data_IF_517440537075
#
_entry.id   IF_517440537075
#
_cell.length_a   1.000
_cell.length_b   1.000
_cell.length_c   1.000
_cell.angle_alpha   90.00
_cell.angle_beta   90.00
_cell.angle_gamma   90.00
#
_symmetry.space_group_name_H-M   'P 1'
#
loop_
_entity.id
_entity.type
_entity.pdbx_description
1 polymer ?
#
# COMPACT_ATOMS: atom_id res chain seq x y z
N UNK A 1 20.85 56.48 -27.06
CA UNK A 1 20.70 55.07 -26.57
C UNK A 1 21.59 53.99 -27.50
N UNK A 2 22.05 53.06 -27.23
CA UNK A 2 23.08 52.70 -28.40
C UNK A 2 22.28 51.55 -28.63
N UNK A 3 22.88 51.37 -29.69
CA UNK A 3 22.27 49.66 -30.82
C UNK A 3 22.31 48.20 -29.81
N UNK A 4 23.77 48.60 -29.28
CA UNK A 4 24.27 47.38 -28.42
C UNK A 4 23.54 47.07 -26.95
N UNK A 5 22.53 48.12 -26.43
CA UNK A 5 21.33 47.52 -25.53
C UNK A 5 20.59 47.06 -26.00
N UNK A 6 19.99 47.73 -26.88
CA UNK A 6 18.47 46.50 -27.76
C UNK A 6 18.87 44.73 -27.78
N UNK A 7 20.63 45.14 -28.35
CA UNK A 7 20.77 43.50 -28.92
C UNK A 7 20.80 42.77 -27.28
N UNK A 8 21.38 43.37 -26.97
CA UNK A 8 21.55 42.08 -25.37
C UNK A 8 20.34 42.06 -24.46
N UNK A 9 19.67 43.13 -24.36
CA UNK A 9 18.04 42.87 -24.08
C UNK A 9 17.08 41.73 -24.77
N UNK A 10 17.14 41.84 -25.97
CA UNK A 10 16.28 40.90 -26.96
C UNK A 10 17.09 39.72 -26.81
N UNK A 11 18.39 39.24 -26.75
CA UNK A 11 19.08 37.95 -26.43
C UNK A 11 18.57 37.53 -25.13
N UNK A 12 18.57 38.35 -24.61
CA UNK A 12 18.31 37.78 -22.66
C UNK A 12 16.73 37.48 -22.93
N UNK A 13 15.76 37.95 -23.41
CA UNK A 13 14.43 37.16 -23.52
C UNK A 13 14.12 36.53 -24.17
N UNK A 14 14.81 36.19 -25.37
CA UNK A 14 15.12 34.92 -26.54
C UNK A 14 15.54 33.54 -25.42
N UNK A 15 16.63 34.06 -24.59
CA UNK A 15 17.36 32.93 -23.71
C UNK A 15 16.17 32.63 -22.36
N UNK A 16 15.38 33.55 -21.98
CA UNK A 16 14.62 32.99 -21.19
C UNK A 16 13.04 32.20 -21.58
N UNK A 17 13.04 32.53 -23.04
CA UNK A 17 11.29 32.25 -23.61
C UNK A 17 12.22 30.82 -23.82
N UNK A 18 12.89 30.64 -24.78
CA UNK A 18 14.16 29.07 -24.88
C UNK A 18 13.49 28.05 -23.47
N UNK A 19 14.90 28.41 -22.15
CA UNK A 19 14.28 27.59 -21.46
C UNK A 19 13.06 27.07 -20.80
N UNK A 20 11.91 28.26 -20.69
CA UNK A 20 11.29 27.79 -20.26
C UNK A 20 10.28 26.71 -21.00
N UNK A 21 10.59 27.15 -22.46
CA UNK A 21 9.37 25.99 -23.21
C UNK A 21 10.34 24.37 -23.12
N UNK A 22 11.92 24.40 -22.91
CA UNK A 22 12.03 23.05 -22.19
C UNK A 22 12.14 22.70 -21.04
N UNK A 23 11.46 23.44 -20.21
CA UNK A 23 11.09 23.17 -18.59
C UNK A 23 9.94 22.49 -18.14
N UNK A 24 8.99 22.92 -19.71
CA UNK A 24 7.24 21.97 -19.39
C UNK A 24 7.27 21.38 -20.23
N UNK A 25 8.38 21.06 -20.87
CA UNK A 25 8.20 19.59 -21.89
C UNK A 25 8.52 18.36 -20.79
N UNK A 26 9.83 18.37 -19.77
CA UNK A 26 9.78 17.67 -18.85
C UNK A 26 9.23 17.76 -17.94
N UNK A 27 8.24 18.17 -17.87
CA UNK A 27 7.42 18.04 -16.90
C UNK A 27 5.90 17.17 -17.19
N UNK A 28 5.28 17.19 -18.05
CA UNK A 28 4.41 16.54 -18.98
C UNK A 28 4.70 15.03 -19.33
N UNK A 29 5.85 14.64 -19.21
CA UNK A 29 6.47 13.01 -19.50
C UNK A 29 6.56 12.81 -18.52
N UNK A 30 6.50 12.88 -17.42
CA UNK A 30 6.73 12.16 -16.14
C UNK A 30 5.41 12.42 -15.23
N UNK A 31 4.54 12.77 -15.64
CA UNK A 31 3.34 12.89 -15.39
C UNK A 31 2.04 11.64 -16.46
N UNK A 32 2.49 11.79 -17.29
CA UNK A 32 1.28 10.94 -18.31
C UNK A 32 2.09 9.22 -17.99
N UNK A 33 3.66 9.07 -17.20
CA UNK A 33 3.89 8.01 -17.09
C UNK A 33 3.59 6.46 -15.55
N UNK A 34 2.82 7.75 -14.64
CA UNK A 34 2.57 7.10 -13.49
C UNK A 34 1.16 6.93 -13.19
N UNK A 35 0.55 7.77 -14.03
CA UNK A 35 -1.01 7.74 -13.49
C UNK A 35 -1.46 6.65 -14.23
N UNK A 36 -1.36 6.33 -15.99
CA UNK A 36 -2.23 5.42 -16.44
C UNK A 36 -1.69 3.76 -15.99
N UNK A 37 -0.21 3.45 -15.18
CA UNK A 37 -0.04 2.57 -15.23
C UNK A 37 -0.77 1.56 -13.28
N UNK A 38 -1.18 3.07 -12.91
CA UNK A 38 -1.63 2.24 -11.57
C UNK A 38 -3.13 2.37 -11.41
N UNK A 39 -3.73 3.03 -12.36
CA UNK A 39 -5.57 3.15 -12.56
C UNK A 39 -5.85 1.70 -13.08
N UNK A 40 -5.24 0.91 -13.70
CA UNK A 40 -5.19 -0.29 -14.49
C UNK A 40 -5.23 -1.45 -13.27
N UNK A 41 -4.30 -1.38 -11.89
CA UNK A 41 -4.17 -2.44 -11.30
C UNK A 41 -5.21 -2.14 -10.04
N UNK A 42 -5.36 -1.24 -9.90
CA UNK A 42 -6.63 -0.88 -8.65
C UNK A 42 -7.80 -1.81 -9.51
N UNK A 43 -8.09 -1.21 -10.49
CA UNK A 43 -9.64 -1.09 -10.83
C UNK A 43 -9.94 -3.39 -11.02
N UNK A 44 -9.09 -3.91 -11.65
CA UNK A 44 -9.03 -5.32 -11.68
C UNK A 44 -8.45 -6.08 -10.10
N UNK A 45 -8.08 -5.36 -9.15
CA UNK A 45 -8.34 -5.92 -7.88
C UNK A 45 -9.89 -5.62 -7.02
N UNK A 46 -10.86 -4.50 -7.36
CA UNK A 46 -12.23 -4.24 -6.89
C UNK A 46 -12.91 -5.37 -7.20
N UNK A 47 -12.95 -5.87 -8.76
CA UNK A 47 -14.16 -6.56 -9.51
C UNK A 47 -13.90 -8.06 -8.68
N UNK A 48 -13.32 -8.61 -8.12
CA UNK A 48 -13.52 -10.05 -7.15
C UNK A 48 -12.61 -10.44 -6.52
N UNK A 49 -12.31 -9.44 -5.65
CA UNK A 49 -12.03 -9.30 -4.05
C UNK A 49 -12.19 -9.01 -2.38
N UNK A 50 -13.67 -8.74 -2.61
CA UNK A 50 -13.89 -8.67 -0.86
C UNK A 50 -14.92 -9.80 -1.00
N UNK A 51 -14.61 -10.76 -0.81
CA UNK A 51 -16.13 -11.67 0.87
C UNK A 51 -15.56 -10.94 1.80
N UNK A 52 -16.75 -10.50 2.28
CA UNK A 52 -16.83 -9.30 3.17
C UNK A 52 -16.72 -10.24 4.55
N UNK A 53 -15.65 -9.47 5.45
CA UNK A 53 -15.58 -10.41 6.79
C UNK A 53 -17.34 -10.37 7.48
N UNK A 54 -18.43 -10.12 7.67
CA UNK A 54 -19.41 -10.23 7.88
C UNK A 54 -20.13 -11.67 7.16
N UNK A 55 -19.42 -12.04 6.07
CA UNK A 55 -20.11 -13.25 5.10
C UNK A 55 -19.32 -14.60 5.95
N UNK A 56 -18.15 -14.58 6.28
CA UNK A 56 -17.22 -15.29 7.38
C UNK A 56 -17.76 -15.39 8.34
N UNK A 57 -17.86 -14.40 9.40
CA UNK A 57 -18.24 -14.63 10.88
C UNK A 57 -19.78 -14.14 11.05
N UNK A 58 -19.98 -14.99 11.66
CA UNK A 58 -21.39 -14.53 12.09
C UNK A 58 -22.13 -13.36 12.79
N UNK A 59 -23.18 -13.10 12.72
CA UNK A 59 -23.43 -11.64 12.97
C UNK A 59 -23.39 -11.31 14.39
N UNK A 60 -24.05 -12.47 15.24
CA UNK A 60 -23.29 -12.47 16.77
C UNK A 60 -22.33 -12.94 17.17
N UNK A 61 -21.20 -13.37 16.19
CA UNK A 61 -19.87 -13.88 17.14
C UNK A 61 -18.93 -13.10 18.17
N UNK A 62 -19.21 -13.39 19.03
CA UNK A 62 -18.15 -13.06 20.27
C UNK A 62 -17.27 -13.37 20.40
N UNK A 63 -15.21 -12.44 20.55
CA UNK A 63 -14.61 -13.24 20.99
C UNK A 63 -14.51 -13.34 22.40
N UNK A 64 -14.27 -14.60 22.95
CA UNK A 64 -14.13 -15.00 24.33
C UNK A 64 -12.97 -15.18 24.97
N UNK A 65 -12.41 -14.77 25.66
CA UNK A 65 -10.41 -15.36 26.21
C UNK A 65 -11.11 -16.69 26.86
N UNK A 66 -10.85 -17.72 26.94
CA UNK A 66 -11.32 -19.01 27.20
C UNK A 66 -9.97 -19.55 28.04
N UNK A 67 -9.02 -19.14 28.26
CA UNK A 67 -7.62 -19.84 29.18
C UNK A 67 -6.33 -18.45 29.09
N UNK A 68 -6.11 -18.38 30.01
CA UNK A 68 -4.74 -17.59 30.44
C UNK A 68 -3.52 -18.34 31.29
N UNK A 69 -2.92 -17.72 31.72
CA UNK A 69 -1.26 -18.23 32.01
C UNK A 69 0.11 -18.82 31.25
N UNK A 70 -0.50 -18.67 30.29
CA UNK A 70 0.60 -19.08 29.62
C UNK A 70 2.02 -18.34 29.06
N UNK A 71 2.86 -18.20 29.03
CA UNK A 71 4.09 -18.07 27.89
C UNK A 71 4.15 -17.56 26.76
N UNK A 72 4.25 -18.59 26.21
CA UNK A 72 3.71 -18.64 24.53
C UNK A 72 3.19 -19.54 24.02
N UNK A 73 1.96 -19.81 23.35
CA UNK A 73 0.64 -20.86 22.77
C UNK A 73 1.25 -20.69 20.95
N UNK A 74 1.22 -21.77 21.07
CA UNK A 74 1.57 -21.81 19.63
C UNK A 74 1.12 -23.63 19.14
N UNK A 75 0.79 -23.48 17.71
CA UNK A 75 0.06 -25.18 17.01
C UNK A 75 -0.70 -25.93 17.58
N UNK A 76 -1.89 -24.74 17.51
CA UNK A 76 -3.46 -25.49 17.78
C UNK A 76 -3.44 -26.32 16.72
N UNK A 77 -4.56 -27.61 17.34
CA UNK A 77 -4.84 -28.92 16.88
C UNK A 77 -5.90 -29.04 17.21
N UNK A 78 -7.49 -28.68 16.66
CA UNK A 78 -8.43 -29.46 16.53
C UNK A 78 -8.51 -31.19 16.95
N UNK A 79 -8.43 -32.32 17.69
CA UNK A 79 -8.38 -33.42 18.12
C UNK A 79 -9.77 -34.01 17.59
N UNK A 80 -9.73 -34.86 16.47
CA UNK A 80 -11.99 -35.50 16.71
C UNK A 80 -12.02 -35.94 18.02
N UNK A 81 -11.33 -36.34 18.75
CA UNK A 81 -11.94 -37.05 20.13
C UNK A 81 -12.72 -35.92 20.58
N UNK A 82 -12.69 -34.61 20.27
CA UNK A 82 -13.32 -33.27 20.84
C UNK A 82 -12.62 -32.76 22.01
N UNK A 83 -11.31 -32.54 21.43
CA UNK A 83 -10.31 -31.25 22.39
C UNK A 83 -9.13 -30.63 21.87
N UNK A 84 -8.93 -29.84 21.85
CA UNK A 84 -7.67 -28.68 21.70
C UNK A 84 -6.53 -28.57 21.72
N UNK A 85 -5.38 -29.60 21.22
CA UNK A 85 -3.98 -29.43 21.07
C UNK A 85 -3.41 -28.28 20.96
N UNK A 86 -2.48 -27.57 21.83
CA UNK A 86 -1.51 -26.97 22.03
C UNK A 86 -0.71 -26.56 22.97
N UNK A 87 0.94 -26.28 22.30
CA UNK A 87 1.79 -25.97 23.05
C UNK A 87 2.10 -24.65 23.73
N UNK A 88 2.92 -24.79 24.58
CA UNK A 88 3.47 -23.51 25.37
C UNK A 88 4.86 -23.67 25.78
N UNK A 89 5.61 -22.98 24.58
CA UNK A 89 6.72 -23.49 24.02
C UNK A 89 8.00 -23.28 25.04
N UNK A 90 7.96 -22.01 25.93
CA UNK A 90 9.05 -22.01 27.03
C UNK A 90 9.06 -22.99 28.27
N UNK A 91 7.63 -23.61 28.40
CA UNK A 91 7.28 -24.65 29.50
C UNK A 91 7.43 -25.91 29.12
N UNK A 92 8.06 -26.33 27.48
CA UNK A 92 8.32 -27.37 27.01
C UNK A 92 6.60 -28.20 27.10
N UNK A 93 5.29 -27.86 27.09
CA UNK A 93 4.71 -28.81 27.50
C UNK A 93 3.73 -28.86 26.07
N UNK A 94 2.91 -29.64 26.13
CA UNK A 94 1.37 -29.41 25.48
C UNK A 94 0.41 -29.71 26.05
N UNK A 95 -0.80 -28.85 25.95
CA UNK A 95 -2.32 -29.07 26.51
C UNK A 95 -3.23 -29.66 25.38
N UNK A 96 -4.22 -29.91 26.71
CA UNK A 96 -5.49 -30.10 25.96
C UNK A 96 -6.75 -29.63 26.26
#
# INVERSE_FOLDING_TARGET
MSIIKILMITSIFLLTTVVSIFNDSRTEAKNNKSLVSQNNYFQLAEANSVENLQDIVGEDAQVEKVVEGFKFIEGPVWHPDGFLLFSDIPENTIYQ
#
